data_IF_730028688608
#
_entry.id   IF_730028688608
#
_cell.length_a   1.000
_cell.length_b   1.000
_cell.length_c   1.000
_cell.angle_alpha   90.00
_cell.angle_beta   90.00
_cell.angle_gamma   90.00
#
_symmetry.space_group_name_H-M   'P 1'
#
loop_
_entity.id
_entity.type
_entity.pdbx_description
1 polymer ?
#
# COMPACT_ATOMS: atom_id res chain seq x y z
N UNK A 1 -9.48 -61.75 -48.56
CA UNK A 1 -10.94 -61.01 -49.21
C UNK A 1 -11.37 -60.45 -48.17
N UNK A 2 -11.91 -59.08 -48.33
CA UNK A 2 -12.35 -58.16 -47.60
C UNK A 2 -13.19 -57.83 -46.49
N UNK A 3 -13.64 -56.93 -45.66
CA UNK A 3 -14.43 -56.05 -44.90
C UNK A 3 -14.56 -56.48 -43.77
N UNK A 4 -15.05 -55.51 -42.29
CA UNK A 4 -15.17 -53.72 -42.76
C UNK A 4 -14.37 -53.24 -41.27
N UNK A 5 -14.01 -52.14 -41.16
CA UNK A 5 -13.78 -51.13 -40.52
C UNK A 5 -15.06 -50.35 -39.65
N UNK A 6 -14.77 -50.30 -38.56
CA UNK A 6 -15.41 -49.55 -37.28
C UNK A 6 -14.49 -48.72 -37.36
N UNK A 7 -14.50 -47.28 -37.96
CA UNK A 7 -13.85 -45.80 -37.02
C UNK A 7 -15.21 -45.34 -36.26
N UNK A 8 -15.01 -45.11 -34.69
CA UNK A 8 -16.27 -44.23 -34.45
C UNK A 8 -15.40 -43.95 -33.04
N UNK A 9 -14.78 -42.80 -33.43
CA UNK A 9 -14.72 -40.99 -33.04
C UNK A 9 -14.13 -41.18 -31.42
N UNK A 10 -12.97 -40.53 -31.90
CA UNK A 10 -12.40 -39.19 -31.04
C UNK A 10 -13.48 -38.03 -30.75
N UNK A 11 -13.98 -37.98 -29.67
CA UNK A 11 -14.46 -36.65 -29.52
C UNK A 11 -15.20 -36.38 -28.42
N UNK A 12 -15.64 -36.29 -27.36
CA UNK A 12 -16.37 -35.35 -26.33
C UNK A 12 -15.43 -34.80 -25.21
N UNK A 13 -14.20 -33.33 -25.17
CA UNK A 13 -13.68 -33.41 -23.76
C UNK A 13 -14.69 -31.75 -24.36
N UNK A 14 -16.42 -32.00 -23.68
CA UNK A 14 -16.80 -30.51 -23.48
C UNK A 14 -16.70 -30.15 -22.76
N UNK A 15 -15.45 -28.83 -22.48
CA UNK A 15 -15.39 -27.43 -21.80
C UNK A 15 -15.45 -27.25 -20.50
N UNK A 16 -14.16 -27.61 -19.66
CA UNK A 16 -14.04 -27.11 -18.51
C UNK A 16 -13.38 -25.88 -18.96
N UNK A 17 -14.24 -24.83 -19.29
CA UNK A 17 -14.06 -23.72 -18.54
C UNK A 17 -12.34 -22.94 -17.97
N UNK A 18 -11.47 -21.92 -18.61
CA UNK A 18 -10.73 -21.85 -17.59
C UNK A 18 -10.50 -20.83 -16.35
N UNK A 19 -11.46 -21.78 -15.46
CA UNK A 19 -11.82 -21.26 -13.76
C UNK A 19 -10.79 -21.64 -13.22
N UNK A 20 -9.37 -22.43 -13.73
CA UNK A 20 -7.85 -22.45 -12.78
C UNK A 20 -6.82 -21.78 -12.68
N UNK A 21 -7.03 -20.58 -13.38
CA UNK A 21 -6.43 -19.57 -13.52
C UNK A 21 -6.66 -18.19 -12.44
N UNK A 22 -8.07 -18.66 -12.39
CA UNK A 22 -9.16 -17.32 -11.43
C UNK A 22 -9.00 -18.26 -10.20
N UNK A 23 -9.10 -19.22 -9.54
CA UNK A 23 -9.24 -20.26 -8.54
C UNK A 23 -7.66 -19.47 -8.19
N UNK A 24 -6.72 -20.06 -8.73
CA UNK A 24 -5.09 -19.71 -8.20
C UNK A 24 -5.26 -18.35 -7.74
N UNK A 25 -5.73 -17.35 -8.64
CA UNK A 25 -5.25 -16.27 -8.04
C UNK A 25 -6.26 -15.91 -6.66
N UNK A 26 -7.27 -16.64 -7.00
CA UNK A 26 -8.54 -16.34 -5.88
C UNK A 26 -8.20 -16.97 -4.18
N UNK A 27 -7.41 -17.98 -4.54
CA UNK A 27 -6.53 -18.53 -2.67
C UNK A 27 -5.68 -17.95 -2.65
N UNK A 28 -4.72 -17.35 -3.84
CA UNK A 28 -3.33 -16.79 -3.01
C UNK A 28 -4.02 -15.19 -2.71
N UNK A 29 -5.40 -14.49 -2.94
CA UNK A 29 -6.11 -13.58 -2.60
C UNK A 29 -6.10 -13.64 -1.18
N UNK A 30 -7.08 -14.34 -0.72
CA UNK A 30 -7.36 -14.67 0.75
C UNK A 30 -6.26 -15.71 1.45
N UNK A 31 -5.06 -15.08 1.89
CA UNK A 31 -4.97 -13.54 2.43
C UNK A 31 -3.65 -13.20 2.52
N UNK A 32 -2.23 -13.42 2.10
CA UNK A 32 -1.25 -12.83 2.37
C UNK A 32 -1.04 -11.30 2.37
N UNK A 33 -1.79 -10.69 1.24
CA UNK A 33 -2.45 -9.54 1.45
C UNK A 33 -2.93 -8.53 2.57
N UNK A 34 -3.94 -9.02 3.31
CA UNK A 34 -4.42 -8.40 4.36
C UNK A 34 -3.71 -8.98 5.44
N UNK A 35 -2.82 -10.08 5.54
CA UNK A 35 -1.85 -10.21 6.66
C UNK A 35 -0.57 -9.44 6.94
N UNK A 36 -0.39 -9.28 5.68
CA UNK A 36 0.62 -8.03 5.62
C UNK A 36 0.02 -6.82 5.89
N UNK A 37 -1.38 -6.57 5.22
CA UNK A 37 -1.95 -4.91 6.05
C UNK A 37 -1.66 -5.06 7.90
N UNK A 38 -2.48 -6.19 8.34
CA UNK A 38 -2.26 -6.33 9.84
C UNK A 38 -1.01 -6.29 10.27
N UNK A 39 -0.05 -7.07 9.59
CA UNK A 39 1.59 -7.01 9.93
C UNK A 39 1.75 -5.92 10.11
N UNK A 40 1.30 -4.72 9.05
CA UNK A 40 2.12 -3.54 9.07
C UNK A 40 1.64 -2.31 10.42
N UNK A 41 0.25 -2.61 10.78
CA UNK A 41 -0.38 -2.17 11.93
C UNK A 41 0.26 -2.39 12.83
N UNK A 42 0.53 -4.04 13.13
CA UNK A 42 0.87 -3.93 14.36
C UNK A 42 2.37 -3.67 14.56
N UNK A 43 3.18 -3.67 13.39
CA UNK A 43 4.52 -2.98 13.34
C UNK A 43 4.54 -1.28 13.43
N UNK A 44 3.56 -1.05 13.42
CA UNK A 44 3.81 0.81 13.27
C UNK A 44 3.38 1.00 14.80
N UNK A 45 2.10 0.13 15.52
CA UNK A 45 1.91 0.43 16.92
C UNK A 45 3.27 -0.06 18.05
N UNK A 46 3.44 -0.83 17.04
CA UNK A 46 4.96 -1.23 18.20
C UNK A 46 6.43 -0.21 17.77
N UNK A 47 6.13 0.13 16.77
CA UNK A 47 7.75 1.14 16.43
C UNK A 47 6.88 2.62 17.15
N UNK A 48 5.89 2.85 17.35
CA UNK A 48 5.47 3.97 17.88
C UNK A 48 5.74 3.84 19.65
N UNK A 49 5.49 2.11 20.16
CA UNK A 49 5.97 2.83 21.67
C UNK A 49 7.34 2.65 21.70
N UNK A 50 8.52 1.88 20.68
CA UNK A 50 9.48 2.01 20.73
C UNK A 50 9.94 3.64 20.86
N UNK A 51 9.61 4.41 19.76
CA UNK A 51 9.75 5.78 19.25
C UNK A 51 9.76 7.09 20.51
N UNK A 52 8.39 6.75 21.45
CA UNK A 52 8.06 6.62 22.74
C UNK A 52 8.83 6.83 23.89
N UNK A 53 10.30 5.90 23.36
CA UNK A 53 10.98 5.72 24.58
C UNK A 53 12.36 6.00 24.85
N UNK A 54 12.89 6.40 23.54
CA UNK A 54 14.36 7.45 22.92
C UNK A 54 14.08 8.76 23.85
N UNK A 55 15.93 8.97 23.94
CA UNK A 55 15.88 10.05 24.37
C UNK A 55 16.10 11.33 23.49
N UNK A 56 15.54 10.65 21.64
CA UNK A 56 15.86 11.84 20.78
C UNK A 56 14.60 12.86 20.84
N UNK A 57 14.71 14.07 20.82
CA UNK A 57 13.79 14.87 20.48
C UNK A 57 12.73 14.59 19.71
N UNK A 58 13.20 14.52 18.38
CA UNK A 58 12.28 14.99 17.14
C UNK A 58 13.02 13.38 16.13
N UNK A 59 11.73 13.17 15.21
CA UNK A 59 12.21 12.16 14.27
C UNK A 59 11.21 12.37 12.81
N UNK A 60 12.02 12.09 11.65
CA UNK A 60 11.59 12.10 10.29
C UNK A 60 11.16 10.74 10.07
N UNK A 61 10.14 10.30 9.44
CA UNK A 61 9.21 8.85 9.17
C UNK A 61 9.61 8.59 7.95
N UNK A 62 10.02 7.82 7.20
CA UNK A 62 10.11 7.92 5.87
C UNK A 62 9.36 5.79 5.27
N UNK A 63 8.54 6.09 4.74
CA UNK A 63 7.78 4.94 4.20
C UNK A 63 7.46 4.57 3.15
N UNK A 64 8.27 3.62 2.24
CA UNK A 64 7.18 3.12 1.04
C UNK A 64 6.44 1.94 1.04
N UNK A 65 5.66 1.97 0.43
CA UNK A 65 4.22 1.09 0.12
C UNK A 65 3.78 0.66 1.49
N UNK A 66 3.50 -0.77 1.71
CA UNK A 66 3.43 -0.95 3.44
C UNK A 66 3.75 -0.42 4.37
N UNK A 67 5.14 0.05 4.20
CA UNK A 67 6.12 0.80 5.28
C UNK A 67 5.81 2.23 5.14
N UNK A 68 5.06 2.57 4.38
CA UNK A 68 4.12 4.29 4.80
C UNK A 68 3.10 3.98 5.42
N UNK A 69 2.54 2.84 5.64
CA UNK A 69 1.12 2.70 6.52
C UNK A 69 1.89 2.23 7.98
N UNK A 70 3.24 1.68 8.20
CA UNK A 70 3.34 1.44 9.26
C UNK A 70 3.67 2.86 10.24
N UNK A 71 4.48 3.76 9.37
CA UNK A 71 4.88 5.20 9.51
C UNK A 71 3.64 5.70 9.70
N UNK A 72 2.36 6.02 9.14
CA UNK A 72 1.25 6.61 9.48
C UNK A 72 0.78 5.78 10.95
N UNK A 73 0.58 4.53 10.56
CA UNK A 73 0.37 3.95 11.59
C UNK A 73 0.84 4.29 13.07
N UNK A 74 2.61 4.51 12.97
CA UNK A 74 3.48 4.92 14.31
C UNK A 74 2.99 6.36 14.83
N UNK A 75 3.10 7.24 13.89
CA UNK A 75 2.89 8.81 14.10
C UNK A 75 1.24 9.01 14.66
N UNK A 76 0.21 8.57 14.50
CA UNK A 76 -1.05 8.56 14.67
C UNK A 76 -1.35 7.59 16.30
N UNK A 77 -0.67 6.67 16.57
CA UNK A 77 -0.31 5.80 17.46
C UNK A 77 0.37 6.97 18.59
N UNK A 78 1.25 7.56 18.36
CA UNK A 78 2.24 8.43 19.22
C UNK A 78 1.09 9.21 20.03
N UNK A 79 0.41 9.86 19.48
CA UNK A 79 -0.60 11.00 19.80
C UNK A 79 -1.19 10.56 21.35
N UNK A 80 -1.27 9.36 21.43
CA UNK A 80 -1.51 8.72 22.32
C UNK A 80 -0.37 8.75 23.64
N UNK A 81 0.83 8.41 23.38
CA UNK A 81 1.67 8.57 24.50
C UNK A 81 2.13 9.75 24.27
N UNK A 82 2.31 10.07 26.42
CA UNK A 82 2.57 11.94 26.81
C UNK A 82 3.60 12.46 26.31
N UNK A 83 4.37 12.03 27.65
CA UNK A 83 6.33 13.32 26.82
C UNK A 83 6.92 12.36 25.76
N UNK A 84 6.28 12.25 24.27
CA UNK A 84 6.51 11.37 23.48
C UNK A 84 7.23 12.56 22.52
N UNK A 85 8.78 12.02 21.62
CA UNK A 85 9.18 12.20 20.94
C UNK A 85 8.24 13.22 19.65
N UNK A 86 8.53 14.29 19.18
CA UNK A 86 7.98 15.06 18.20
C UNK A 86 8.19 13.87 16.65
N UNK A 87 6.77 13.99 15.50
CA UNK A 87 7.47 13.78 14.16
C UNK A 87 7.55 14.75 14.10
N UNK A 88 8.55 15.22 13.11
CA UNK A 88 8.68 16.64 12.52
C UNK A 88 7.71 16.49 11.32
N UNK A 89 8.59 15.19 9.95
CA UNK A 89 7.71 14.85 9.13
C UNK A 89 7.65 13.70 8.62
N UNK A 90 6.78 13.36 7.49
CA UNK A 90 6.43 12.01 7.20
C UNK A 90 7.00 11.97 5.54
N UNK A 91 7.54 11.03 5.17
CA UNK A 91 7.70 10.99 3.73
C UNK A 91 6.82 9.46 3.38
N UNK A 92 6.32 9.32 2.36
CA UNK A 92 5.41 8.58 1.90
C UNK A 92 5.57 8.06 0.53
N UNK A 93 6.28 7.05 -0.12
CA UNK A 93 6.06 6.98 -1.36
C UNK A 93 5.56 5.39 -1.87
N UNK A 94 4.30 5.65 -2.54
CA UNK A 94 3.88 4.74 -3.15
C UNK A 94 2.65 4.31 -1.94
N UNK A 95 2.67 4.94 -1.11
CA UNK A 95 2.10 4.32 0.24
C UNK A 95 0.99 3.45 0.14
N UNK A 96 0.35 2.37 0.29
CA UNK A 96 -0.28 1.25 0.05
C UNK A 96 -1.31 1.62 1.43
N UNK A 97 -2.32 2.67 1.87
CA UNK A 97 -3.21 2.79 2.81
C UNK A 97 -4.26 3.52 1.99
N UNK A 98 -5.50 3.17 2.29
CA UNK A 98 -7.07 3.30 1.35
C UNK A 98 -7.24 4.56 1.74
N UNK A 99 -7.50 5.21 0.45
CA UNK A 99 -7.94 6.96 0.46
C UNK A 99 -9.01 6.81 1.14
N UNK A 100 -9.78 7.83 1.27
CA UNK A 100 -11.35 8.52 1.57
C UNK A 100 -10.93 7.81 3.28
N UNK A 101 -10.43 8.62 4.50
CA UNK A 101 -10.54 8.56 5.59
C UNK A 101 -10.20 9.76 6.41
N UNK A 102 -10.67 10.17 7.40
CA UNK A 102 -10.23 11.20 7.78
C UNK A 102 -8.91 11.52 8.71
N UNK A 103 -8.08 12.32 8.20
CA UNK A 103 -6.93 12.76 7.84
C UNK A 103 -6.33 13.46 9.45
N UNK A 104 -7.42 14.31 9.53
CA UNK A 104 -7.04 14.82 11.32
C UNK A 104 -6.17 13.91 12.05
N UNK A 105 -6.42 13.27 12.85
CA UNK A 105 -5.37 12.32 13.46
C UNK A 105 -3.72 12.52 12.90
N UNK A 106 -3.53 12.30 11.54
CA UNK A 106 -2.22 12.33 10.86
C UNK A 106 -1.94 14.03 10.53
N UNK A 107 -2.15 14.80 10.61
CA UNK A 107 -2.07 16.28 10.88
C UNK A 107 -1.56 16.62 12.09
N UNK A 108 -2.38 15.88 12.97
CA UNK A 108 -1.94 16.50 14.30
C UNK A 108 -0.83 15.35 14.86
N UNK A 109 -0.36 14.80 14.30
CA UNK A 109 0.47 13.81 15.14
C UNK A 109 1.92 14.21 14.23
N UNK A 110 1.62 15.74 12.94
CA UNK A 110 3.21 16.08 12.85
C UNK A 110 3.09 17.69 13.43
N UNK A 111 4.60 17.68 13.22
CA UNK A 111 4.55 19.30 14.00
C UNK A 111 4.98 19.71 12.36
N UNK A 112 5.45 19.65 11.36
CA UNK A 112 5.92 19.60 9.96
C UNK A 112 4.66 19.30 8.93
N UNK A 113 5.27 18.09 7.87
CA UNK A 113 4.56 18.08 6.48
C UNK A 113 4.75 16.67 6.49
N UNK A 114 3.11 15.67 5.95
CA UNK A 114 3.19 14.71 6.14
C UNK A 114 3.25 14.74 4.65
N UNK A 115 4.47 14.29 3.44
CA UNK A 115 4.80 14.35 2.46
C UNK A 115 4.10 12.92 1.19
N UNK A 116 3.34 12.85 0.46
CA UNK A 116 2.89 11.60 -0.05
C UNK A 116 3.17 12.01 -1.51
N UNK A 117 4.36 11.25 -2.25
CA UNK A 117 4.63 11.11 -3.19
C UNK A 117 4.29 9.81 -3.81
N UNK A 118 3.22 10.30 -4.92
CA UNK A 118 1.92 9.18 -5.70
C UNK A 118 2.61 9.30 -6.73
N UNK A 119 2.51 8.17 -7.68
CA UNK A 119 2.14 7.84 -8.99
C UNK A 119 0.67 7.35 -9.86
N UNK A 120 0.23 7.70 -10.20
CA UNK A 120 -0.86 7.48 -10.96
C UNK A 120 -0.50 5.84 -12.33
N UNK A 121 0.55 5.44 -12.49
CA UNK A 121 1.34 5.00 -13.45
C UNK A 121 2.08 3.52 -12.25
N UNK A 122 1.97 3.66 -11.02
CA UNK A 122 2.34 2.06 -10.49
C UNK A 122 0.97 1.06 -10.54
N UNK A 123 1.69 0.27 -11.31
CA UNK A 123 1.18 -0.88 -11.53
C UNK A 123 0.53 -1.69 -10.54
N UNK A 124 1.15 -1.55 -9.32
CA UNK A 124 1.86 -2.67 -7.66
C UNK A 124 0.31 -2.14 -7.46
N UNK A 125 0.14 -0.92 -7.36
CA UNK A 125 -1.24 0.24 -6.40
C UNK A 125 -2.45 0.22 -7.17
N UNK A 126 -1.85 0.16 -8.87
CA UNK A 126 -3.39 0.04 -9.47
C UNK A 126 -4.18 -1.07 -9.74
N UNK A 127 -3.73 -2.43 -9.63
CA UNK A 127 -4.03 -3.88 -9.97
C UNK A 127 -3.99 -4.56 -8.60
N UNK A 128 -2.90 -4.64 -7.93
CA UNK A 128 -2.66 -6.20 -6.48
C UNK A 128 -3.55 -4.76 -5.70
N UNK A 129 -3.36 -3.72 -5.05
CA UNK A 129 -3.69 -3.30 -3.98
C UNK A 129 -5.61 -3.48 -4.28
N UNK A 130 -5.65 -2.69 -5.80
CA UNK A 130 -7.03 -2.68 -5.56
C UNK A 130 -8.00 -3.81 -5.90
N UNK A 131 -7.28 -4.88 -6.59
CA UNK A 131 -7.82 -6.32 -6.24
C UNK A 131 -8.15 -6.48 -5.00
N UNK A 132 -7.34 -6.66 -4.03
CA UNK A 132 -6.71 -6.68 -2.52
C UNK A 132 -7.73 -6.18 -1.65
N UNK A 133 -7.97 -4.76 -1.72
CA UNK A 133 -8.86 -4.26 -1.31
C UNK A 133 -10.36 -3.95 -1.93
N UNK A 134 -10.80 -4.45 -2.29
CA UNK A 134 -12.17 -4.02 -3.18
C UNK A 134 -12.57 -2.98 -4.28
N UNK A 135 -11.12 -2.52 -5.21
CA UNK A 135 -11.41 -1.61 -5.67
C UNK A 135 -11.28 -0.48 -5.40
N UNK A 136 -10.46 -0.43 -3.86
CA UNK A 136 -10.41 0.87 -3.23
C UNK A 136 -9.23 1.26 -3.82
N UNK A 137 -8.58 2.59 -3.92
CA UNK A 137 -7.56 3.12 -4.36
C UNK A 137 -6.26 3.77 -3.14
N UNK A 138 -5.24 3.74 -3.63
CA UNK A 138 -4.16 3.91 -2.66
C UNK A 138 -3.79 5.01 -2.50
N UNK A 139 -3.41 5.80 -1.34
CA UNK A 139 -3.26 7.04 -1.50
C UNK A 139 -1.80 7.06 -1.99
N UNK A 140 -0.94 6.40 -1.85
CA UNK A 140 0.27 6.51 -3.23
C UNK A 140 0.43 6.34 -4.25
N UNK A 141 -0.98 6.18 -4.79
CA UNK A 141 -1.75 6.15 -6.14
C UNK A 141 -1.94 7.52 -6.96
N UNK A 142 -3.31 7.31 -5.77
CA UNK A 142 -4.46 8.86 -6.30
C UNK A 142 -4.06 9.96 -5.71
N UNK A 143 -3.24 10.22 -4.25
CA UNK A 143 -2.86 11.32 -3.81
C UNK A 143 -3.89 10.99 -2.42
N UNK A 144 -3.79 11.84 -1.28
CA UNK A 144 -4.72 11.72 0.08
C UNK A 144 -5.79 13.07 -0.36
N UNK A 145 -5.79 13.88 -1.17
CA UNK A 145 -6.54 14.97 -1.47
C UNK A 145 -6.97 15.61 -0.08
N UNK A 146 -6.40 15.70 0.60
CA UNK A 146 -6.58 16.30 1.84
C UNK A 146 -7.26 17.50 2.24
N UNK A 147 -7.89 17.62 2.87
CA UNK A 147 -8.34 19.31 3.80
C UNK A 147 -7.23 19.88 4.50
N UNK A 148 -6.37 19.17 4.97
CA UNK A 148 -5.26 19.55 5.86
C UNK A 148 -4.04 20.55 5.30
N UNK A 149 -3.59 21.62 5.39
CA UNK A 149 -2.35 21.65 4.52
C UNK A 149 -1.18 21.36 4.50
N UNK A 150 -0.97 20.75 5.67
CA UNK A 150 0.11 20.33 6.07
C UNK A 150 0.40 18.34 5.53
N UNK A 151 -0.77 18.02 5.15
CA UNK A 151 -0.40 17.09 4.24
C UNK A 151 -0.34 17.30 2.74
N UNK A 152 0.57 16.89 1.81
CA UNK A 152 1.21 17.72 0.92
C UNK A 152 1.16 16.46 -0.09
N UNK A 153 0.27 16.52 -1.51
CA UNK A 153 0.78 15.29 -2.21
C UNK A 153 1.24 15.51 -3.39
N UNK A 154 2.45 14.96 -3.58
CA UNK A 154 3.69 15.39 -4.76
C UNK A 154 3.35 14.21 -5.87
N UNK A 155 2.87 14.77 -6.69
CA UNK A 155 3.00 13.54 -7.73
C UNK A 155 4.07 13.55 -8.83
N UNK A 156 4.69 12.19 -8.37
CA UNK A 156 6.01 11.82 -8.99
C UNK A 156 5.49 10.83 -10.73
N UNK A 157 4.54 10.99 -11.03
CA UNK A 157 4.30 10.21 -11.98
C UNK A 157 4.85 10.03 -13.44
N UNK A 158 5.85 11.53 -13.82
CA UNK A 158 6.97 11.58 -14.96
C UNK A 158 7.73 11.06 -14.79
N UNK A 159 8.48 10.80 -13.37
CA UNK A 159 9.38 10.08 -13.01
C UNK A 159 9.48 8.55 -12.38
N UNK A 160 8.49 8.14 -11.77
CA UNK A 160 7.90 6.77 -11.48
C UNK A 160 6.89 6.03 -12.34
N UNK A 161 7.53 5.27 -12.42
CA UNK A 161 6.54 4.19 -13.62
C UNK A 161 6.27 3.09 -12.94
N UNK A 162 7.18 2.71 -12.17
CA UNK A 162 6.76 1.49 -11.38
C UNK A 162 6.88 1.60 -10.02
N UNK A 163 6.20 0.48 -8.98
CA UNK A 163 6.42 0.84 -7.91
C UNK A 163 7.91 0.80 -6.98
N UNK A 164 8.80 -0.22 -7.44
CA UNK A 164 10.34 -0.03 -6.80
C UNK A 164 11.07 1.17 -7.08
N UNK A 165 10.38 2.29 -7.80
CA UNK A 165 11.26 3.44 -8.71
C UNK A 165 11.18 4.53 -7.89
N UNK A 166 10.28 4.69 -6.98
CA UNK A 166 10.62 5.81 -6.19
C UNK A 166 11.27 5.97 -4.85
N UNK A 167 12.62 4.89 -4.52
CA UNK A 167 13.80 4.91 -3.96
C UNK A 167 14.83 5.61 -4.88
N UNK A 168 14.82 5.14 -6.16
CA UNK A 168 16.12 6.12 -7.28
C UNK A 168 15.32 7.57 -7.76
N UNK A 169 14.33 8.00 -7.34
CA UNK A 169 13.80 8.90 -8.57
C UNK A 169 12.93 9.82 -7.81
N UNK A 170 12.89 9.80 -6.54
CA UNK A 170 12.21 10.79 -5.62
C UNK A 170 13.19 11.07 -4.70
N UNK A 171 13.42 12.79 -4.61
CA UNK A 171 14.08 13.64 -3.96
C UNK A 171 12.74 13.56 -2.61
N UNK A 172 13.26 13.34 -1.36
CA UNK A 172 12.85 14.13 -0.54
C UNK A 172 12.94 15.89 -0.37
N UNK A 173 11.52 16.37 0.10
CA UNK A 173 11.58 17.66 -0.22
C UNK A 173 11.84 18.11 1.68
N UNK A 174 12.67 19.56 1.49
CA UNK A 174 13.15 20.08 3.06
C UNK A 174 11.84 19.91 3.90
#
# INVERSE_FOLDING_TARGET
MFKTVGRASKTMARKAAPIAPALAAGSLLKNPWHTAVNRANLTGAALAALLAKTEQEEFILVGHSLGGRVMVTAATAMAGFGASPKIRDIHLMGAAIRGKRNWRPLSEAVNGTVNNYHSAKDPVLKYLYSTAQFGQSAVGRVGFHSQYPNIVDHNVSEIVSNHGEYYDNVELVD
#
